data_IF_068797093043
#
_entry.id   IF_068797093043
#
_cell.length_a   1.000
_cell.length_b   1.000
_cell.length_c   1.000
_cell.angle_alpha   90.00
_cell.angle_beta   90.00
_cell.angle_gamma   90.00
#
_symmetry.space_group_name_H-M   'P 1'
#
loop_
_entity.id
_entity.type
_entity.pdbx_description
1 polymer ?
#
# COMPACT_ATOMS: atom_id res chain seq x y z
N UNK A 1 -10.03 22.45 55.76
CA UNK A 1 -10.37 22.11 54.62
C UNK A 1 -9.48 22.46 53.61
N UNK A 2 -8.91 21.64 53.43
CA UNK A 2 -7.88 21.42 52.15
C UNK A 2 -8.92 21.79 50.64
N UNK A 3 -8.15 22.67 49.91
CA UNK A 3 -8.86 22.87 48.56
C UNK A 3 -7.70 22.51 47.69
N UNK A 4 -8.18 21.09 47.20
CA UNK A 4 -8.21 20.60 45.93
C UNK A 4 -7.31 21.16 44.79
N UNK A 5 -5.96 21.37 44.33
CA UNK A 5 -5.45 22.29 43.84
C UNK A 5 -6.22 22.14 42.04
N UNK A 6 -6.18 23.28 41.43
CA UNK A 6 -7.15 22.87 40.23
C UNK A 6 -6.85 22.25 39.51
N UNK A 7 -6.82 21.20 39.02
CA UNK A 7 -6.08 20.21 37.58
C UNK A 7 -7.10 20.75 36.65
N UNK A 8 -7.65 21.85 36.47
CA UNK A 8 -8.63 22.10 35.17
C UNK A 8 -7.89 22.13 33.98
N UNK A 9 -7.25 23.03 33.75
CA UNK A 9 -7.24 24.23 32.54
C UNK A 9 -5.41 23.82 32.15
N UNK A 10 -4.66 23.51 32.65
CA UNK A 10 -3.14 23.35 32.27
C UNK A 10 -3.08 22.15 32.17
N UNK A 11 -3.31 21.48 32.35
CA UNK A 11 -3.79 19.60 31.47
C UNK A 11 -4.21 19.46 30.48
N UNK A 12 -5.14 20.07 30.33
CA UNK A 12 -6.05 20.30 28.77
C UNK A 12 -4.98 21.25 27.90
N UNK A 13 -4.52 22.25 28.15
CA UNK A 13 -3.81 22.68 27.29
C UNK A 13 -2.65 22.14 27.09
N UNK A 14 -2.18 21.80 27.92
CA UNK A 14 -0.82 20.76 27.56
C UNK A 14 -0.95 19.20 26.46
N UNK A 15 -2.22 19.05 26.57
CA UNK A 15 -2.91 17.71 25.35
C UNK A 15 -3.29 18.21 24.28
N UNK A 16 -3.03 19.69 24.16
CA UNK A 16 -3.61 20.21 22.75
C UNK A 16 -2.09 20.46 21.67
N UNK A 17 -1.24 20.51 22.44
CA UNK A 17 0.15 20.99 21.94
C UNK A 17 0.92 19.51 21.70
N UNK A 18 1.64 19.44 20.31
CA UNK A 18 1.61 18.06 19.87
C UNK A 18 3.81 18.57 19.31
N UNK A 19 4.15 17.71 19.87
CA UNK A 19 5.88 17.93 19.67
C UNK A 19 6.65 16.97 18.83
N UNK A 20 7.00 17.49 17.69
CA UNK A 20 7.75 16.73 16.91
C UNK A 20 9.13 17.36 16.84
N UNK A 21 9.54 15.90 17.17
CA UNK A 21 11.14 16.22 16.84
C UNK A 21 12.18 15.71 15.73
N UNK A 22 12.92 16.19 15.06
CA UNK A 22 13.52 16.52 13.71
C UNK A 22 15.13 15.58 13.99
N UNK A 23 15.49 15.49 13.27
CA UNK A 23 17.04 15.59 13.63
C UNK A 23 17.95 16.83 13.95
N UNK A 24 16.95 18.04 13.27
CA UNK A 24 17.95 19.00 13.20
C UNK A 24 17.08 20.59 14.84
N UNK A 25 15.28 20.08 14.35
CA UNK A 25 14.63 20.90 15.05
C UNK A 25 13.77 20.76 16.08
N UNK A 26 13.21 21.05 16.88
CA UNK A 26 12.30 20.53 17.93
C UNK A 26 10.86 21.30 17.30
N UNK A 27 9.44 21.03 17.15
CA UNK A 27 8.58 21.71 16.88
C UNK A 27 7.40 21.39 17.64
N UNK A 28 6.59 22.65 18.26
CA UNK A 28 5.60 22.25 18.71
C UNK A 28 4.18 23.13 17.76
N UNK A 29 3.17 21.85 18.11
CA UNK A 29 2.39 22.16 17.11
C UNK A 29 0.95 22.11 17.30
N UNK A 30 0.07 22.48 17.13
CA UNK A 30 -1.87 22.17 17.38
C UNK A 30 -2.04 20.88 16.58
N UNK A 31 -1.53 20.78 15.36
CA UNK A 31 -2.53 19.13 15.04
C UNK A 31 -1.11 18.82 14.22
N UNK A 32 -1.16 17.21 13.87
CA UNK A 32 -0.20 16.69 12.69
C UNK A 32 -1.61 15.92 12.12
N UNK A 33 -0.91 15.90 10.66
CA UNK A 33 -1.30 14.86 9.79
C UNK A 33 -0.68 13.70 9.11
N UNK A 34 -0.61 12.71 9.32
CA UNK A 34 0.31 11.42 8.85
C UNK A 34 -0.36 11.18 7.66
N UNK A 35 0.54 11.33 6.48
CA UNK A 35 0.79 11.08 5.01
C UNK A 35 1.71 10.61 4.48
N UNK A 36 2.10 9.64 4.85
CA UNK A 36 3.94 8.62 5.21
C UNK A 36 3.73 7.43 3.97
N UNK A 37 2.67 7.71 3.34
CA UNK A 37 2.12 6.56 2.31
C UNK A 37 2.13 5.34 2.53
N UNK A 38 1.97 4.34 1.89
CA UNK A 38 2.47 2.90 1.78
C UNK A 38 3.55 2.16 0.80
N UNK A 39 4.26 1.12 1.04
CA UNK A 39 5.39 0.79 0.36
C UNK A 39 4.99 -0.48 -0.45
N UNK A 40 5.24 -1.21 -1.70
CA UNK A 40 4.67 -2.24 -2.42
C UNK A 40 5.98 -2.86 -1.22
N UNK A 41 5.09 -4.16 -0.85
CA UNK A 41 6.36 -5.55 -0.76
C UNK A 41 7.16 -5.98 -1.93
N UNK A 42 8.43 -6.58 -1.81
CA UNK A 42 8.82 -7.07 -2.67
C UNK A 42 9.01 -8.20 -2.69
N UNK A 43 9.95 -8.78 -3.67
CA UNK A 43 9.67 -10.48 -3.54
C UNK A 43 11.45 -10.99 -2.98
N UNK A 44 11.95 -9.70 -3.34
CA UNK A 44 13.88 -9.66 -2.97
C UNK A 44 14.63 -10.70 -4.07
N UNK A 45 13.79 -10.88 -5.09
CA UNK A 45 14.45 -11.76 -5.91
C UNK A 45 15.69 -10.73 -7.20
N UNK A 46 16.68 -11.53 -7.48
CA UNK A 46 17.68 -11.04 -7.75
C UNK A 46 16.78 -10.38 -9.14
N UNK A 47 17.32 -8.80 -9.74
CA UNK A 47 17.37 -8.19 -10.69
C UNK A 47 15.47 -7.17 -10.46
N UNK A 48 14.80 -7.83 -9.67
CA UNK A 48 13.30 -6.30 -8.80
C UNK A 48 13.89 -5.63 -9.24
N UNK A 49 14.83 -4.88 -8.29
CA UNK A 49 14.67 -3.55 -8.05
C UNK A 49 15.60 -2.65 -9.36
N UNK A 50 16.30 -3.36 -10.53
CA UNK A 50 17.06 -3.04 -11.48
C UNK A 50 16.18 -2.98 -12.86
N UNK A 51 15.23 -3.67 -12.61
CA UNK A 51 13.69 -3.56 -13.49
C UNK A 51 12.50 -2.88 -13.25
N UNK A 52 13.10 -2.20 -11.94
CA UNK A 52 11.86 -1.71 -11.19
C UNK A 52 11.20 -0.05 -12.06
N UNK A 53 10.32 0.06 -13.15
CA UNK A 53 9.88 0.71 -13.79
C UNK A 53 10.15 0.85 -15.61
N UNK A 54 11.37 -0.77 -15.31
CA UNK A 54 11.56 -0.93 -16.57
C UNK A 54 11.44 -2.20 -17.17
N UNK A 55 9.83 -2.63 -16.60
CA UNK A 55 8.98 -3.55 -17.29
C UNK A 55 8.46 -4.63 -15.45
N UNK A 56 9.02 -4.40 -14.46
CA UNK A 56 8.70 -4.75 -13.22
C UNK A 56 7.93 -3.61 -12.71
N UNK A 57 6.70 -3.77 -12.10
CA UNK A 57 5.32 -2.84 -11.85
C UNK A 57 5.55 -3.70 -10.65
N UNK A 58 4.54 -2.67 -9.40
CA UNK A 58 3.65 -2.73 -8.42
C UNK A 58 2.49 -2.44 -8.42
N UNK A 59 2.16 -2.04 -9.71
CA UNK A 59 0.50 -1.36 -10.17
C UNK A 59 -0.11 -1.63 -11.19
N UNK A 60 -0.86 -2.77 -11.63
CA UNK A 60 -1.57 -3.05 -13.17
C UNK A 60 -2.21 -2.04 -13.67
N UNK A 61 -3.17 -0.92 -12.68
CA UNK A 61 -3.96 0.01 -13.02
C UNK A 61 -3.37 1.32 -13.56
N UNK A 62 -1.77 1.50 -13.05
CA UNK A 62 -0.63 2.58 -13.29
C UNK A 62 -0.39 2.14 -14.77
N UNK A 63 0.28 1.19 -14.64
CA UNK A 63 1.82 0.80 -15.98
C UNK A 63 1.23 -0.24 -16.42
N UNK A 64 -0.01 -0.86 -16.89
CA UNK A 64 -0.40 -1.85 -17.33
C UNK A 64 -0.56 -1.35 -19.11
N UNK A 65 -1.17 -0.52 -19.39
CA UNK A 65 -1.20 0.37 -20.20
C UNK A 65 0.07 -0.06 -21.18
N UNK A 66 1.30 -0.28 -20.64
CA UNK A 66 2.64 -0.08 -21.78
C UNK A 66 2.99 -1.61 -21.97
N UNK A 67 2.07 -2.19 -21.50
CA UNK A 67 2.30 -4.17 -21.57
C UNK A 67 0.69 -4.61 -22.72
N UNK A 68 0.12 -3.64 -23.21
CA UNK A 68 -0.43 -4.03 -24.41
C UNK A 68 0.01 -4.91 -25.31
N UNK A 69 -0.22 -5.88 -25.97
CA UNK A 69 -0.35 -6.85 -26.97
C UNK A 69 1.28 -7.37 -26.82
N UNK A 70 1.67 -7.51 -25.10
CA UNK A 70 2.29 -8.56 -24.69
C UNK A 70 2.64 -9.45 -23.94
N UNK A 71 2.98 -10.22 -23.42
CA UNK A 71 3.18 -11.04 -22.57
C UNK A 71 3.38 -10.93 -20.90
N UNK A 72 2.75 -10.68 -19.91
CA UNK A 72 3.26 -10.54 -19.20
C UNK A 72 3.05 -11.49 -17.64
N UNK A 73 3.70 -11.17 -16.61
CA UNK A 73 3.35 -12.03 -15.59
C UNK A 73 2.97 -11.54 -14.16
N UNK A 74 1.64 -12.11 -13.42
CA UNK A 74 1.51 -11.37 -12.26
C UNK A 74 1.83 -11.93 -11.09
N UNK A 75 2.68 -11.89 -10.44
CA UNK A 75 3.52 -12.49 -9.32
C UNK A 75 2.21 -12.38 -7.79
N UNK A 76 2.00 -13.62 -7.47
CA UNK A 76 0.76 -13.14 -6.09
C UNK A 76 -0.49 -14.28 -6.22
N UNK A 77 -1.38 -14.31 -4.62
CA UNK A 77 -2.06 -15.25 -4.96
C UNK A 77 -3.10 -14.44 -4.29
N UNK A 78 -3.32 -13.05 -4.04
CA UNK A 78 -4.36 -12.21 -3.23
C UNK A 78 -5.51 -12.10 -4.46
N UNK A 79 -6.55 -11.54 -3.75
CA UNK A 79 -7.72 -10.67 -4.69
C UNK A 79 -7.10 -9.98 -5.45
N UNK A 80 -5.96 -8.88 -5.43
CA UNK A 80 -5.22 -7.92 -5.95
C UNK A 80 -4.63 -8.88 -6.95
N UNK A 81 -3.98 -9.95 -7.20
CA UNK A 81 -2.87 -10.21 -7.90
C UNK A 81 -4.35 -10.61 -8.66
N UNK A 82 -5.44 -11.19 -8.79
CA UNK A 82 -6.36 -11.90 -9.92
C UNK A 82 -6.83 -10.90 -10.11
N UNK A 83 -7.39 -9.60 -9.33
CA UNK A 83 -7.83 -8.45 -10.36
C UNK A 83 -7.07 -8.01 -11.25
N UNK A 84 -5.58 -7.84 -10.67
CA UNK A 84 -4.50 -7.44 -12.13
C UNK A 84 -4.58 -8.65 -13.11
N UNK A 85 -4.54 -9.30 -12.54
CA UNK A 85 -4.46 -10.70 -14.02
C UNK A 85 -5.07 -10.09 -15.04
N UNK A 86 -7.10 -10.27 -14.42
CA UNK A 86 -8.19 -10.05 -15.13
C UNK A 86 -8.09 -8.88 -16.14
N UNK A 87 -7.31 -7.89 -15.11
CA UNK A 87 -7.61 -6.33 -15.99
C UNK A 87 -6.49 -6.74 -17.06
N UNK A 88 -5.10 -7.20 -16.48
CA UNK A 88 -4.17 -7.17 -17.84
C UNK A 88 -4.52 -7.69 -19.22
N UNK A 89 -5.31 -9.03 -18.80
CA UNK A 89 -5.92 -9.84 -19.46
C UNK A 89 -6.77 -8.81 -20.80
N UNK A 90 -7.54 -7.99 -20.27
CA UNK A 90 -8.47 -7.37 -21.57
C UNK A 90 -7.84 -6.44 -22.68
N UNK A 91 -6.27 -6.76 -22.47
CA UNK A 91 -5.16 -5.74 -23.51
C UNK A 91 -4.12 -6.71 -23.73
N UNK A 92 -3.27 -7.29 -22.60
CA UNK A 92 -2.30 -7.86 -22.76
C UNK A 92 -2.34 -9.54 -24.09
N UNK A 93 -1.64 -9.93 -24.70
CA UNK A 93 -1.37 -10.77 -25.08
C UNK A 93 -1.85 -12.32 -24.41
N UNK A 94 -0.77 -12.58 -23.45
CA UNK A 94 -0.77 -13.40 -22.54
C UNK A 94 -0.74 -13.04 -21.19
N UNK A 95 -1.06 -13.69 -20.30
CA UNK A 95 -0.82 -13.31 -18.85
C UNK A 95 -1.08 -14.48 -17.82
N UNK A 96 0.43 -14.25 -17.44
CA UNK A 96 0.68 -16.07 -16.32
C UNK A 96 0.82 -15.05 -15.28
N UNK A 97 0.14 -16.09 -13.92
CA UNK A 97 -0.36 -15.37 -12.77
C UNK A 97 0.60 -17.20 -11.87
N UNK A 98 1.21 -16.04 -11.61
CA UNK A 98 2.67 -16.90 -10.47
C UNK A 98 2.56 -17.18 -9.19
N UNK A 99 1.97 -18.13 -8.81
CA UNK A 99 1.55 -18.50 -7.62
C UNK A 99 2.51 -19.19 -6.39
N UNK A 100 3.21 -18.89 -5.45
CA UNK A 100 4.68 -19.99 -4.72
C UNK A 100 2.99 -21.05 -4.18
N UNK A 101 2.27 -20.90 -3.97
CA UNK A 101 1.54 -22.56 -3.15
C UNK A 101 0.17 -23.11 -4.06
N UNK A 102 -0.17 -23.93 -3.68
CA UNK A 102 -1.19 -24.28 -4.84
C UNK A 102 -2.61 -23.63 -3.99
N UNK A 103 -2.63 -23.65 -3.29
CA UNK A 103 -3.44 -22.60 -2.47
C UNK A 103 -3.58 -21.10 -2.97
N UNK A 104 -4.53 -20.38 -3.27
CA UNK A 104 -4.71 -19.07 -3.21
C UNK A 104 -5.28 -18.39 -1.96
N UNK A 105 -5.40 -17.39 -1.65
CA UNK A 105 -5.75 -16.47 -0.89
C UNK A 105 -7.00 -15.72 -1.13
N UNK A 106 -7.19 -15.96 -2.70
CA UNK A 106 -8.37 -14.79 -2.70
C UNK A 106 -9.57 -15.67 -2.78
N UNK A 107 -10.48 -14.90 -3.26
CA UNK A 107 -12.16 -15.42 -3.44
C UNK A 107 -11.86 -16.33 -4.48
N UNK A 108 -12.99 -17.50 -4.25
CA UNK A 108 -12.61 -18.58 -5.04
C UNK A 108 -14.00 -18.44 -6.43
N UNK A 109 -14.23 -17.21 -5.93
CA UNK A 109 -15.27 -17.04 -7.52
C UNK A 109 -13.68 -16.43 -8.25
N UNK A 110 -13.04 -15.13 -7.70
CA UNK A 110 -11.97 -14.84 -8.28
C UNK A 110 -11.05 -15.62 -9.11
N UNK A 111 -10.86 -16.58 -8.46
CA UNK A 111 -9.82 -17.34 -8.85
C UNK A 111 -10.53 -18.61 -9.91
N UNK A 112 -11.41 -19.02 -10.24
CA UNK A 112 -12.14 -19.47 -11.08
C UNK A 112 -12.46 -18.80 -12.61
N UNK A 113 -12.86 -17.08 -12.53
CA UNK A 113 -12.76 -16.05 -13.27
C UNK A 113 -11.02 -16.07 -13.82
N UNK A 114 -10.63 -16.03 -13.24
CA UNK A 114 -9.32 -16.11 -13.81
C UNK A 114 -8.55 -17.77 -14.87
N UNK A 115 -9.05 -18.97 -14.17
CA UNK A 115 -9.14 -20.28 -14.63
C UNK A 115 -9.57 -20.06 -15.52
N UNK A 116 -10.57 -19.25 -16.14
CA UNK A 116 -11.77 -19.72 -17.01
C UNK A 116 -11.01 -18.64 -18.33
N UNK A 117 -10.45 -17.71 -17.85
CA UNK A 117 -9.97 -17.11 -18.85
C UNK A 117 -8.65 -17.23 -19.83
N UNK A 118 -9.32 -17.65 -21.40
CA UNK A 118 -8.36 -18.12 -22.19
C UNK A 118 -6.89 -17.42 -22.41
N UNK A 119 -6.93 -16.21 -22.08
CA UNK A 119 -5.44 -15.37 -22.03
C UNK A 119 -4.49 -15.72 -20.34
N UNK A 120 -5.33 -16.52 -19.70
CA UNK A 120 -4.56 -16.63 -18.54
C UNK A 120 -3.94 -17.56 -18.20
N UNK A 121 -2.53 -17.71 -17.58
CA UNK A 121 -2.19 -19.17 -17.68
C UNK A 121 -1.62 -18.92 -15.76
N UNK A 122 -2.46 -19.91 -15.04
CA UNK A 122 -1.85 -20.02 -13.57
C UNK A 122 -1.05 -21.27 -13.57
N UNK A 123 -0.05 -20.81 -13.00
CA UNK A 123 1.41 -21.57 -12.49
C UNK A 123 1.62 -21.35 -10.98
N UNK A 124 0.91 -22.77 -10.60
CA UNK A 124 0.96 -22.54 -8.95
C UNK A 124 2.29 -23.75 -8.70
N UNK A 125 2.64 -23.34 -7.30
CA UNK A 125 3.73 -24.00 -6.27
C UNK A 125 5.14 -23.48 -7.14
N UNK A 126 5.39 -22.16 -7.92
CA UNK A 126 5.89 -21.44 -8.44
C UNK A 126 6.29 -19.91 -7.68
N UNK A 127 7.53 -19.74 -7.48
CA UNK A 127 8.82 -19.11 -7.21
C UNK A 127 9.25 -18.04 -8.15
N UNK A 128 9.32 -16.72 -8.38
CA UNK A 128 10.67 -16.17 -9.10
C UNK A 128 11.45 -15.96 -8.46
N UNK A 129 12.90 -16.82 -9.33
CA UNK A 129 14.35 -16.60 -8.60
C UNK A 129 15.19 -15.04 -8.85
N UNK A 130 14.97 -14.92 -10.41
CA UNK A 130 15.53 -13.72 -10.98
C UNK A 130 14.60 -13.32 -12.40
N UNK A 131 14.74 -11.74 -12.20
CA UNK A 131 14.07 -11.17 -13.11
C UNK A 131 15.52 -10.67 -14.15
N UNK A 132 15.52 -11.37 -15.53
CA UNK A 132 16.07 -10.96 -16.39
C UNK A 132 16.11 -10.18 -17.76
N UNK A 133 16.98 -9.75 -18.11
CA UNK A 133 16.82 -8.35 -19.31
C UNK A 133 18.02 -7.50 -19.06
N UNK A 134 18.36 -7.00 -20.73
CA UNK A 134 18.85 -5.83 -20.66
C UNK A 134 18.64 -4.59 -20.21
N UNK A 135 18.12 -3.74 -21.23
CA UNK A 135 17.99 -2.68 -20.11
C UNK A 135 16.12 -2.20 -20.17
N UNK A 136 16.00 -3.54 -20.74
CA UNK A 136 14.44 -3.83 -20.01
C UNK A 136 14.32 -5.34 -20.02
N UNK A 137 13.50 -5.57 -19.00
CA UNK A 137 12.54 -6.78 -18.78
C UNK A 137 12.16 -7.34 -19.62
N UNK A 138 13.32 -9.02 -20.26
CA UNK A 138 12.74 -9.66 -20.95
C UNK A 138 12.19 -11.00 -20.64
N UNK A 139 12.41 -11.54 -19.07
CA UNK A 139 11.98 -12.83 -19.22
C UNK A 139 11.92 -12.63 -17.29
N UNK A 140 11.68 -14.20 -17.08
CA UNK A 140 11.91 -14.13 -15.79
C UNK A 140 12.25 -15.66 -15.29
N UNK A 141 13.27 -15.93 -14.64
CA UNK A 141 13.50 -17.02 -13.89
C UNK A 141 12.45 -17.69 -12.98
N UNK A 142 11.82 -19.22 -13.42
CA UNK A 142 11.23 -19.72 -11.96
C UNK A 142 11.73 -20.70 -11.47
N UNK A 143 10.94 -20.90 -10.99
CA UNK A 143 11.20 -22.37 -10.33
C UNK A 143 10.18 -22.82 -9.67
N UNK A 144 9.63 -24.45 -9.56
CA UNK A 144 8.87 -24.75 -9.29
C UNK A 144 9.09 -25.43 -7.81
N UNK A 145 8.06 -24.97 -6.70
CA UNK A 145 9.02 -25.79 -5.33
C UNK A 145 8.74 -26.83 -5.02
N UNK A 146 7.63 -27.66 -6.00
CA UNK A 146 7.75 -29.20 -5.53
C UNK A 146 8.34 -29.73 -6.12
N UNK A 147 8.87 -29.15 -7.56
CA UNK A 147 9.85 -30.56 -8.40
C UNK A 147 11.23 -30.04 -8.17
N UNK A 148 11.57 -28.91 -7.69
CA UNK A 148 12.46 -28.06 -7.97
C UNK A 148 12.86 -27.84 -9.51
N UNK A 149 12.16 -28.00 -10.46
CA UNK A 149 11.92 -27.61 -11.87
C UNK A 149 12.18 -26.52 -12.00
N UNK A 150 13.32 -25.77 -12.88
CA UNK A 150 13.26 -24.09 -13.51
C UNK A 150 13.47 -24.36 -14.81
N UNK A 151 12.53 -23.29 -15.04
CA UNK A 151 12.57 -23.01 -16.22
C UNK A 151 12.75 -20.94 -16.78
N UNK A 152 12.64 -20.99 -17.74
CA UNK A 152 12.52 -19.09 -18.01
C UNK A 152 11.32 -18.98 -18.82
N UNK A 153 10.65 -17.66 -18.61
CA UNK A 153 9.01 -17.20 -18.49
C UNK A 153 9.20 -16.04 -19.67
N UNK A 154 9.34 -16.24 -20.58
CA UNK A 154 9.41 -15.02 -21.69
C UNK A 154 8.73 -14.04 -21.72
N UNK A 155 8.67 -12.96 -21.06
CA UNK A 155 7.74 -11.72 -20.45
C UNK A 155 8.37 -10.21 -20.35
N UNK A 156 7.28 -9.58 -21.44
CA UNK A 156 7.96 -8.18 -20.77
C UNK A 156 7.58 -6.93 -20.01
N UNK A 157 6.46 -7.90 -19.16
CA UNK A 157 6.50 -7.14 -17.89
C UNK A 157 6.02 -7.97 -16.66
N UNK A 158 5.74 -7.76 -15.62
CA UNK A 158 5.77 -8.48 -14.60
C UNK A 158 5.26 -7.61 -13.26
N UNK A 159 3.98 -7.51 -12.85
CA UNK A 159 3.63 -7.16 -11.58
C UNK A 159 3.51 -8.51 -10.82
N UNK A 160 3.99 -7.32 -9.30
CA UNK A 160 4.62 -7.94 -8.28
C UNK A 160 3.13 -7.57 -7.05
N UNK A 161 2.50 -8.50 -6.92
CA UNK A 161 1.10 -7.52 -6.08
C UNK A 161 0.71 -8.94 -5.57
N UNK A 162 1.57 -8.91 -4.05
CA UNK A 162 2.38 -9.88 -3.27
C UNK A 162 1.73 -8.79 -1.54
N UNK A 163 1.08 -7.29 -1.74
CA UNK A 163 0.65 -6.53 -1.00
C UNK A 163 1.43 -5.11 -0.90
N UNK A 164 1.08 -4.60 0.03
CA UNK A 164 1.67 -3.10 0.65
C UNK A 164 1.94 -3.27 2.18
N UNK A 165 2.63 -2.87 2.44
CA UNK A 165 2.96 -2.00 3.58
C UNK A 165 3.04 -0.80 3.84
N UNK A 166 1.74 0.12 5.01
CA UNK A 166 1.71 1.29 5.38
C UNK A 166 3.18 1.27 5.93
N UNK A 167 3.63 2.85 6.45
CA UNK A 167 4.27 3.46 6.48
C UNK A 167 3.83 3.95 7.87
N UNK A 168 3.48 3.40 8.75
CA UNK A 168 2.49 3.98 9.79
C UNK A 168 3.24 3.62 11.43
N UNK A 169 4.42 3.17 11.32
CA UNK A 169 5.25 2.41 12.46
C UNK A 169 5.29 3.81 13.53
N UNK A 170 5.80 5.05 12.68
CA UNK A 170 5.86 6.13 13.70
C UNK A 170 4.14 6.79 14.62
N UNK A 171 3.06 6.62 13.31
CA UNK A 171 1.65 6.66 13.75
C UNK A 171 1.38 5.70 14.92
N UNK A 172 2.14 4.34 14.95
CA UNK A 172 1.87 3.22 15.87
C UNK A 172 2.53 3.78 17.52
N UNK A 173 3.69 4.45 17.24
CA UNK A 173 4.88 4.61 18.29
C UNK A 173 3.69 5.81 19.25
N UNK A 174 2.87 6.54 18.39
CA UNK A 174 2.43 7.67 18.91
C UNK A 174 1.27 7.40 19.91
N UNK A 175 0.45 6.16 19.87
CA UNK A 175 -0.51 5.51 19.68
C UNK A 175 -1.78 5.82 19.22
N UNK A 176 -1.43 5.98 18.09
CA UNK A 176 -2.75 6.15 16.96
C UNK A 176 -2.80 4.41 16.26
N UNK A 177 -4.57 4.67 16.75
CA UNK A 177 -5.22 2.96 16.15
C UNK A 177 -4.73 2.83 14.73
N UNK A 178 -4.29 1.33 15.10
CA UNK A 178 -4.32 0.92 13.10
C UNK A 178 -4.88 -0.78 12.89
N UNK A 179 -5.70 -0.75 12.07
CA UNK A 179 -6.19 -1.88 11.50
C UNK A 179 -5.05 -3.19 11.62
N UNK A 180 -5.15 -4.28 11.57
CA UNK A 180 -4.86 -5.85 11.49
C UNK A 180 -3.85 -5.61 10.12
N UNK A 181 -4.03 -5.01 9.35
CA UNK A 181 -2.61 -5.14 8.37
C UNK A 181 -1.74 -3.79 8.47
N UNK A 182 -1.94 -2.85 9.55
CA UNK A 182 -0.87 -2.03 10.20
C UNK A 182 -1.57 -0.41 9.52
N UNK A 183 -2.43 -0.49 8.50
CA UNK A 183 -3.01 0.79 8.34
C UNK A 183 -3.72 1.80 8.83
N UNK A 184 -3.73 2.57 9.60
CA UNK A 184 -3.92 3.64 10.07
C UNK A 184 -5.57 4.06 9.81
N UNK A 185 -6.00 3.82 11.00
CA UNK A 185 -7.93 3.83 11.12
C UNK A 185 -8.29 5.35 11.29
N UNK A 186 -8.77 5.34 10.16
CA UNK A 186 -9.30 7.00 10.37
C UNK A 186 -11.24 7.15 10.79
N UNK A 187 -11.34 8.10 10.74
CA UNK A 187 -13.38 8.73 10.43
C UNK A 187 -13.26 9.54 9.01
N UNK A 188 -14.66 9.49 8.63
CA UNK A 188 -14.89 10.24 7.42
C UNK A 188 -14.53 11.31 7.20
N UNK A 189 -13.83 12.32 8.35
CA UNK A 189 -12.98 13.33 8.29
C UNK A 189 -11.56 13.28 8.60
N UNK A 190 -10.88 12.09 8.53
CA UNK A 190 -9.77 11.70 8.61
C UNK A 190 -8.86 11.58 9.98
N UNK A 191 -10.18 12.44 10.83
CA UNK A 191 -9.25 12.06 12.08
C UNK A 191 -8.90 10.49 12.67
N UNK A 192 -7.75 10.83 13.57
CA UNK A 192 -7.59 9.18 14.69
C UNK A 192 -8.22 9.04 15.63
N UNK A 193 -7.86 8.35 16.52
CA UNK A 193 -7.98 7.70 17.93
C UNK A 193 -7.94 9.26 18.31
N UNK A 194 -6.58 9.72 18.44
CA UNK A 194 -6.16 11.02 18.81
C UNK A 194 -6.47 12.66 18.61
N UNK A 195 -7.04 12.93 19.81
CA UNK A 195 -7.31 14.41 19.06
C UNK A 195 -6.54 15.34 18.64
N UNK A 196 -6.86 15.77 17.06
CA UNK A 196 -5.96 16.78 16.42
C UNK A 196 -4.50 16.13 15.66
N UNK A 197 -5.05 14.68 15.69
CA UNK A 197 -4.01 13.87 15.07
C UNK A 197 -4.77 13.23 13.61
N UNK A 198 -4.41 13.72 12.17
CA UNK A 198 -5.37 12.90 11.08
C UNK A 198 -4.44 12.31 10.30
N UNK A 199 -5.02 11.37 9.11
CA UNK A 199 -4.07 10.18 8.81
C UNK A 199 -4.76 10.57 7.06
N UNK A 200 -4.09 11.26 6.06
CA UNK A 200 -3.96 11.09 4.62
C UNK A 200 -3.59 9.95 3.51
N UNK A 201 -4.17 9.38 2.59
CA UNK A 201 -3.64 8.36 1.91
C UNK A 201 -3.25 7.25 1.80
N UNK A 202 -2.49 6.93 1.49
CA UNK A 202 -2.11 5.27 1.41
C UNK A 202 -1.81 4.64 2.82
N UNK A 203 -1.26 5.48 3.67
CA UNK A 203 -1.16 4.96 5.44
C UNK A 203 -2.30 4.21 5.85
N UNK A 204 -3.73 4.73 5.55
CA UNK A 204 -4.57 4.88 6.10
C UNK A 204 -5.62 3.44 5.70
N UNK A 205 -6.38 3.23 6.46
CA UNK A 205 -7.28 2.23 6.18
C UNK A 205 -8.42 2.69 4.47
N UNK A 206 -7.92 2.28 3.43
CA UNK A 206 -8.71 2.63 2.02
C UNK A 206 -8.88 1.77 1.15
N UNK A 207 -10.15 1.96 0.80
CA UNK A 207 -10.28 0.67 -0.34
C UNK A 207 -9.78 1.26 -1.60
N UNK A 208 -8.79 2.40 -2.28
CA UNK A 208 -8.52 2.41 -3.16
C UNK A 208 -7.22 3.03 -2.74
N UNK A 209 -6.10 3.00 -3.36
CA UNK A 209 -4.41 3.19 -3.14
C UNK A 209 -4.23 4.01 -4.90
N UNK A 210 -4.56 4.82 -4.59
CA UNK A 210 -4.01 5.94 -6.49
C UNK A 210 -3.91 7.33 -5.75
N UNK A 211 -3.23 8.12 -6.70
CA UNK A 211 -2.65 9.37 -6.37
C UNK A 211 -4.43 10.62 -6.15
N UNK A 212 -5.22 10.29 -7.02
CA UNK A 212 -6.64 11.25 -6.57
C UNK A 212 -6.85 11.06 -5.15
N UNK A 213 -6.92 9.44 -5.16
CA UNK A 213 -7.72 9.31 -3.90
C UNK A 213 -6.58 9.71 -2.81
N UNK A 214 -5.39 10.47 -2.66
CA UNK A 214 -4.31 10.48 -1.66
C UNK A 214 -4.71 11.74 -1.96
N UNK A 215 -4.92 12.30 -2.81
CA UNK A 215 -4.92 13.87 -2.94
C UNK A 215 -6.45 14.51 -2.12
N UNK A 216 -7.47 13.74 -2.53
CA UNK A 216 -8.63 13.83 -1.74
C UNK A 216 -8.10 13.32 -0.52
N UNK A 217 -7.65 12.75 0.24
CA UNK A 217 -7.61 12.49 1.65
C UNK A 217 -6.93 14.19 2.34
N UNK A 218 -5.97 14.00 1.39
CA UNK A 218 -5.05 15.35 1.73
C UNK A 218 -6.01 16.71 2.21
N UNK A 219 -7.23 16.97 1.53
CA UNK A 219 -7.79 17.96 0.78
C UNK A 219 -8.37 18.05 2.36
N UNK A 220 -9.47 16.68 2.39
CA UNK A 220 -9.98 16.53 3.72
C UNK A 220 -9.42 16.50 5.09
N UNK A 221 -8.12 16.12 5.02
CA UNK A 221 -7.64 16.09 6.43
C UNK A 221 -6.78 17.28 6.43
N UNK A 222 -6.31 18.04 5.76
CA UNK A 222 -6.15 19.34 5.49
C UNK A 222 -7.13 20.43 6.58
N UNK A 223 -8.00 20.14 5.91
CA UNK A 223 -9.37 21.13 6.24
C UNK A 223 -10.19 20.81 7.55
N UNK A 224 -10.04 19.44 8.04
CA UNK A 224 -10.15 18.74 9.01
C UNK A 224 -9.45 18.97 10.46
N UNK A 225 -8.22 19.67 9.67
CA UNK A 225 -7.36 19.97 10.87
C UNK A 225 -7.10 21.64 11.19
N UNK A 226 -7.52 22.48 10.25
CA UNK A 226 -7.76 23.80 10.35
C UNK A 226 -8.89 23.78 10.82
N UNK A 227 -9.92 23.46 10.40
CA UNK A 227 -11.32 23.25 11.62
C UNK A 227 -10.82 23.07 13.30
N UNK A 228 -10.22 22.16 13.59
CA UNK A 228 -9.67 22.09 14.97
C UNK A 228 -8.78 23.26 15.34
N UNK A 229 -7.91 23.30 14.31
CA UNK A 229 -6.86 24.34 15.19
C UNK A 229 -7.87 26.20 15.20
N UNK A 230 -8.44 26.10 14.73
CA UNK A 230 -9.93 27.36 14.96
C UNK A 230 -11.04 27.10 15.96
N UNK A 231 -11.43 25.68 16.16
CA UNK A 231 -12.10 25.76 17.54
C UNK A 231 -10.91 25.91 18.81
N UNK A 232 -9.81 25.61 18.78
CA UNK A 232 -8.91 25.98 19.99
C UNK A 232 -8.70 26.95 20.44
N UNK A 233 -8.72 28.07 19.43
CA UNK A 233 -8.55 29.13 19.45
C UNK A 233 -9.73 30.09 20.02
N UNK A 234 -11.03 29.36 19.91
CA UNK A 234 -12.28 30.03 19.88
C UNK A 234 -12.29 30.01 21.71
N UNK A 235 -12.14 28.81 21.93
CA UNK A 235 -12.12 28.30 23.47
C UNK A 235 -10.48 29.00 24.45
N UNK A 236 -9.90 29.42 24.02
CA UNK A 236 -9.21 30.26 24.42
C UNK A 236 -9.48 31.59 24.81
N UNK A 237 -10.92 32.41 24.44
CA UNK A 237 -11.64 33.27 24.93
C UNK A 237 -12.75 33.23 26.16
#
# INVERSE_FOLDING_TARGET
RDVAPSRGLGDVYKRQIKVIHTRRNTYMVKSIIFATGAVPKTLGADGEEQFAGAGVSYCATCDGAFFKDKDVCVVGGGNTAMEDALYLAGFCRKVYVLNRSKKFRAAATMVENVKRNGKITVLTDTVVDKFVGSNMLEGVDIRNTVTGEKSILNVSGAIVAIGVKPSSDLAKDCGVECCQHGFVKTDMYLATNITGIFAAGDVRVSPLRQVITAAADGAIAATSAVNYVNELGIKSI
#
